data_IF_240054391421
#
_entry.id   IF_240054391421
#
_cell.length_a   1.000
_cell.length_b   1.000
_cell.length_c   1.000
_cell.angle_alpha   90.00
_cell.angle_beta   90.00
_cell.angle_gamma   90.00
#
_symmetry.space_group_name_H-M   'P 1'
#
loop_
_entity.id
_entity.type
_entity.pdbx_description
1 polymer ?
#
# COMPACT_ATOMS: atom_id res chain seq x y z
N UNK A 1 20.39 19.62 -16.26
CA UNK A 1 21.37 19.22 -15.18
C UNK A 1 20.01 18.07 -14.52
N UNK A 2 20.87 16.66 -14.96
CA UNK A 2 19.60 15.52 -14.50
C UNK A 2 19.73 15.39 -12.67
N UNK A 3 18.51 15.95 -12.51
CA UNK A 3 18.11 16.36 -10.71
C UNK A 3 18.04 14.72 -10.41
N UNK A 4 19.41 14.48 -9.30
CA UNK A 4 19.59 13.35 -8.92
C UNK A 4 18.00 13.13 -7.61
N UNK A 5 16.82 12.57 -8.11
CA UNK A 5 15.89 12.74 -6.89
C UNK A 5 15.99 11.46 -6.80
N UNK A 6 16.18 11.32 -5.23
CA UNK A 6 16.04 10.44 -4.01
C UNK A 6 14.47 9.61 -4.25
N UNK A 7 14.59 8.58 -4.31
CA UNK A 7 12.98 7.88 -4.24
C UNK A 7 13.16 7.27 -2.92
N UNK A 8 11.93 7.14 -2.44
CA UNK A 8 11.37 6.40 -1.04
C UNK A 8 10.26 5.11 -1.41
N UNK A 9 10.73 4.22 -1.48
CA UNK A 9 9.17 3.19 -1.44
C UNK A 9 8.74 2.76 -0.43
N UNK A 10 7.43 3.20 0.18
CA UNK A 10 6.27 2.68 1.38
C UNK A 10 5.58 1.70 1.19
N UNK A 11 6.03 0.08 1.81
CA UNK A 11 5.57 -1.19 1.69
C UNK A 11 4.46 -1.03 2.77
N UNK A 12 3.20 -1.32 2.83
CA UNK A 12 2.38 -1.60 3.50
C UNK A 12 2.34 -3.22 4.17
N UNK A 13 2.72 -4.16 4.82
CA UNK A 13 2.73 -5.38 5.16
C UNK A 13 2.01 -5.68 6.69
N UNK A 14 1.21 -4.85 6.95
CA UNK A 14 0.22 -5.28 7.70
C UNK A 14 -0.83 -6.05 7.65
N UNK A 15 -1.68 -6.90 9.04
CA UNK A 15 -2.38 -8.03 8.65
C UNK A 15 -3.22 -7.33 7.90
N UNK A 16 -3.87 -6.53 7.72
CA UNK A 16 -5.14 -5.84 6.53
C UNK A 16 -5.14 -6.00 5.28
N UNK A 17 -3.80 -6.14 4.86
CA UNK A 17 -2.81 -6.09 3.69
C UNK A 17 -2.91 -7.65 3.06
N UNK A 18 -3.07 -8.52 4.46
CA UNK A 18 -3.56 -10.15 3.98
C UNK A 18 -4.53 -10.84 3.56
N UNK A 19 -5.16 -9.79 3.06
CA UNK A 19 -6.40 -10.68 1.73
C UNK A 19 -6.53 -10.55 0.65
N UNK A 20 -6.93 -11.64 0.01
CA UNK A 20 -7.21 -11.73 -1.18
C UNK A 20 -8.18 -12.49 -1.99
N UNK A 21 -9.06 -12.16 -2.77
CA UNK A 21 -10.28 -12.94 -3.22
C UNK A 21 -9.94 -13.74 -4.42
N UNK A 22 -9.00 -13.43 -5.33
CA UNK A 22 -8.83 -13.95 -6.72
C UNK A 22 -7.76 -14.41 -6.78
N UNK A 23 -6.66 -13.49 -7.27
CA UNK A 23 -5.23 -13.77 -8.14
C UNK A 23 -4.40 -13.59 -6.65
N UNK A 24 -4.10 -12.78 -5.63
CA UNK A 24 -2.57 -12.25 -5.12
C UNK A 24 -3.66 -11.67 -3.48
N UNK A 25 -3.12 -11.74 -2.72
CA UNK A 25 -3.24 -10.88 -1.91
C UNK A 25 -2.95 -9.46 -1.84
N UNK A 26 -3.35 -8.28 -0.76
CA UNK A 26 -3.39 -7.15 -1.31
C UNK A 26 -1.74 -6.80 -1.01
N UNK A 27 -0.86 -7.42 0.14
CA UNK A 27 0.33 -7.59 0.57
C UNK A 27 0.99 -8.21 -0.68
N UNK A 28 1.32 -9.15 -1.37
CA UNK A 28 1.88 -9.40 -2.82
C UNK A 28 1.43 -8.89 -3.94
N UNK A 29 0.63 -7.92 -4.13
CA UNK A 29 0.54 -7.15 -4.90
C UNK A 29 1.34 -5.87 -4.48
N UNK A 30 1.40 -5.07 -3.29
CA UNK A 30 2.04 -4.07 -2.94
C UNK A 30 3.70 -4.88 -2.99
N UNK A 31 4.00 -5.38 -2.43
CA UNK A 31 5.53 -6.14 -2.60
C UNK A 31 6.00 -6.32 -4.17
N UNK A 32 5.19 -6.81 -4.73
CA UNK A 32 5.45 -6.67 -6.37
C UNK A 32 5.42 -5.76 -7.08
N UNK A 33 4.41 -4.54 -7.09
CA UNK A 33 4.48 -2.94 -7.46
C UNK A 33 5.85 -2.39 -6.85
N UNK A 34 6.14 -2.34 -5.62
CA UNK A 34 7.13 -1.69 -4.72
C UNK A 34 8.39 -2.64 -5.64
N UNK A 35 8.75 -3.57 -5.87
CA UNK A 35 10.16 -4.81 -6.01
C UNK A 35 9.83 -3.97 -7.96
N UNK A 36 8.94 -3.80 -8.78
CA UNK A 36 9.28 -3.55 -9.80
C UNK A 36 9.60 -1.75 -9.77
N UNK A 37 9.00 -0.86 -9.05
CA UNK A 37 9.18 0.21 -9.11
C UNK A 37 10.44 0.42 -8.54
N UNK A 38 11.30 -0.52 -7.60
CA UNK A 38 12.71 -0.49 -6.88
C UNK A 38 13.83 -0.62 -8.12
N UNK A 39 13.13 -1.48 -9.24
CA UNK A 39 14.54 -1.94 -9.92
C UNK A 39 14.60 -0.82 -11.28
N UNK A 40 13.03 -0.05 -11.72
CA UNK A 40 13.40 0.57 -12.64
C UNK A 40 13.91 1.86 -12.03
N UNK A 41 13.36 2.35 -11.09
CA UNK A 41 14.18 3.42 -10.39
C UNK A 41 15.62 3.47 -10.19
N UNK A 42 16.59 2.01 -9.91
CA UNK A 42 17.52 2.21 -10.12
C UNK A 42 18.14 1.86 -11.20
N UNK A 43 17.59 1.17 -12.04
CA UNK A 43 17.83 1.06 -13.46
C UNK A 43 18.58 2.55 -14.52
N UNK A 44 17.27 3.27 -14.38
CA UNK A 44 17.31 4.67 -14.50
C UNK A 44 18.62 5.96 -13.55
N UNK A 45 19.25 4.99 -12.53
CA UNK A 45 20.08 5.80 -12.14
C UNK A 45 20.25 6.99 -11.24
N UNK A 46 18.99 6.08 -10.61
CA UNK A 46 18.32 7.24 -9.47
C UNK A 46 18.49 6.39 -7.83
N UNK A 47 18.75 7.07 -6.65
CA UNK A 47 19.05 6.65 -5.59
C UNK A 47 17.40 5.98 -5.35
N UNK A 48 17.29 4.43 -4.49
CA UNK A 48 16.19 3.98 -4.46
C UNK A 48 16.39 3.54 -2.76
N UNK A 49 15.24 3.63 -1.98
CA UNK A 49 15.19 3.14 -0.68
C UNK A 49 13.47 2.86 -0.14
N UNK A 50 13.70 2.45 0.74
CA UNK A 50 12.20 1.85 1.45
C UNK A 50 12.13 1.73 2.81
N UNK A 51 10.63 1.95 2.67
CA UNK A 51 10.59 1.82 4.69
C UNK A 51 9.21 0.63 4.23
N UNK A 52 9.65 -0.54 4.88
CA UNK A 52 8.62 -2.32 4.85
C UNK A 52 7.84 -1.96 6.59
N UNK A 53 6.94 -2.28 6.72
CA UNK A 53 6.15 -2.05 7.81
C UNK A 53 5.04 -2.99 7.49
N UNK A 54 4.99 -3.84 8.73
CA UNK A 54 3.63 -4.43 9.74
C UNK A 54 3.11 -4.25 10.50
N UNK A 55 2.92 -4.84 11.52
CA UNK A 55 2.11 -4.32 12.57
C UNK A 55 2.83 -3.90 13.98
N UNK A 56 3.77 -4.68 13.92
CA UNK A 56 4.85 -4.49 14.78
C UNK A 56 6.18 -4.35 14.62
N UNK A 57 6.43 -4.27 13.39
CA UNK A 57 7.83 -4.10 12.74
C UNK A 57 7.76 -2.96 12.09
N UNK A 58 8.97 -2.20 11.43
CA UNK A 58 9.50 -1.46 10.87
C UNK A 58 10.75 -1.71 10.07
N UNK A 59 11.23 -1.61 9.18
CA UNK A 59 12.83 -2.02 8.45
C UNK A 59 12.75 -0.43 7.64
N UNK A 60 13.78 0.46 8.01
CA UNK A 60 13.93 1.38 6.89
C UNK A 60 15.48 1.45 6.32
N UNK A 61 15.11 1.94 4.65
CA UNK A 61 16.25 1.61 4.23
C UNK A 61 16.72 3.07 3.36
N UNK A 62 17.38 3.60 3.53
CA UNK A 62 18.14 5.41 3.17
C UNK A 62 18.24 5.02 1.48
N UNK A 63 17.97 5.48 0.87
CA UNK A 63 17.89 6.19 -0.55
C UNK A 63 19.45 6.04 -1.06
N UNK A 64 19.91 4.99 -1.59
CA UNK A 64 21.14 4.63 -2.33
C UNK A 64 21.17 4.26 -3.76
N UNK A 65 22.42 4.97 -4.75
CA UNK A 65 22.49 4.18 -5.83
C UNK A 65 23.24 3.07 -5.84
N UNK A 66 22.55 1.78 -5.21
CA UNK A 66 23.50 0.60 -4.65
C UNK A 66 22.30 -0.66 -4.73
N UNK A 67 23.13 -1.52 -5.68
CA UNK A 67 22.41 -3.11 -5.70
C UNK A 67 22.25 -3.50 -4.95
N UNK A 68 23.18 -3.76 -3.76
CA UNK A 68 23.34 -3.89 -2.30
C UNK A 68 21.86 -3.67 -1.51
N UNK A 69 21.52 -2.31 -1.19
CA UNK A 69 20.24 -1.19 -1.22
C UNK A 69 19.40 -2.10 -1.85
N UNK A 70 18.59 -2.32 -3.07
CA UNK A 70 18.01 -2.73 -3.04
C UNK A 70 18.00 -4.44 -2.73
N UNK A 71 18.51 -4.95 -2.72
CA UNK A 71 18.88 -6.15 -2.36
C UNK A 71 18.14 -6.25 -0.85
N UNK A 72 18.59 -5.29 0.06
CA UNK A 72 18.08 -5.23 1.07
C UNK A 72 16.88 -4.91 1.33
N UNK A 73 16.28 -4.04 0.50
CA UNK A 73 14.63 -3.54 0.48
C UNK A 73 14.17 -4.81 0.15
N UNK A 74 14.50 -5.60 -0.79
CA UNK A 74 14.11 -6.74 -1.90
C UNK A 74 13.73 -7.68 -0.53
N UNK A 75 15.46 -8.21 0.17
CA UNK A 75 14.94 -8.72 1.30
C UNK A 75 13.82 -8.65 2.57
N UNK A 76 13.59 -7.35 2.77
CA UNK A 76 13.30 -6.91 4.02
C UNK A 76 10.98 -7.29 3.85
N UNK A 77 11.48 -6.75 1.91
CA UNK A 77 9.52 -7.02 1.82
C UNK A 77 9.22 -8.87 1.47
N UNK A 78 10.50 -9.09 1.24
CA UNK A 78 10.00 -10.86 1.48
C UNK A 78 10.17 -11.27 2.85
N UNK A 79 10.53 -10.93 3.56
CA UNK A 79 10.65 -11.34 5.16
C UNK A 79 9.35 -11.17 5.91
N UNK A 80 8.99 -9.28 5.64
CA UNK A 80 7.62 -9.31 6.15
C UNK A 80 6.67 -9.91 5.51
N UNK A 81 6.35 -10.43 3.93
CA UNK A 81 4.96 -10.77 3.46
C UNK A 81 5.05 -12.53 4.46
N UNK A 82 6.64 -12.94 4.58
CA UNK A 82 6.16 -14.35 5.14
C UNK A 82 5.96 -14.33 6.46
N UNK A 83 5.88 -13.37 6.98
CA UNK A 83 5.36 -13.16 8.41
C UNK A 83 4.08 -12.94 8.80
N UNK A 84 3.30 -12.70 7.38
CA UNK A 84 1.78 -12.31 7.29
C UNK A 84 1.16 -14.12 7.28
N UNK A 85 0.54 -14.54 8.52
CA UNK A 85 -0.36 -15.70 8.45
C UNK A 85 -1.18 -15.42 8.83
N UNK A 86 -2.40 -16.39 9.01
CA UNK A 86 -3.59 -16.40 9.66
C UNK A 86 -3.48 -16.89 10.45
N UNK A 87 -2.36 -17.70 11.26
CA UNK A 87 -2.27 -18.39 12.62
C UNK A 87 -1.60 -17.75 13.44
N UNK A 88 -1.35 -16.31 13.19
CA UNK A 88 -0.47 -15.55 13.99
C UNK A 88 -1.32 -14.90 14.93
N UNK A 89 -1.07 -14.51 16.70
CA UNK A 89 -1.69 -13.97 17.21
C UNK A 89 -1.59 -12.76 17.22
N UNK A 90 -3.01 -12.05 16.91
CA UNK A 90 -3.32 -10.57 16.61
C UNK A 90 -2.75 -9.07 17.60
N UNK A 91 -1.80 -8.53 16.90
CA UNK A 91 -1.77 -7.25 17.74
C UNK A 91 -2.28 -6.17 17.22
N UNK A 92 -1.82 -5.23 17.87
CA UNK A 92 -2.82 -3.85 17.54
C UNK A 92 -1.88 -2.88 16.63
N UNK A 93 -2.45 -3.20 14.96
CA UNK A 93 -1.98 -2.44 13.68
C UNK A 93 -1.00 -1.17 13.67
N UNK A 94 -0.26 -1.39 13.68
CA UNK A 94 1.09 -0.10 13.24
C UNK A 94 0.54 1.45 12.68
N UNK A 95 -0.35 2.21 13.07
CA UNK A 95 -1.12 3.31 12.69
C UNK A 95 -0.16 4.05 11.50
N UNK A 96 -0.81 4.55 10.53
CA UNK A 96 -0.18 4.88 9.49
C UNK A 96 0.68 6.19 9.42
N UNK A 97 -0.02 6.68 10.73
CA UNK A 97 0.97 8.23 11.41
C UNK A 97 1.87 8.18 11.42
N UNK A 98 2.13 7.04 12.27
CA UNK A 98 3.64 6.56 12.76
C UNK A 98 4.96 6.49 11.59
N UNK A 99 3.79 5.67 10.42
CA UNK A 99 4.90 5.49 9.48
C UNK A 99 4.90 6.97 8.62
N UNK A 100 3.83 7.54 8.56
CA UNK A 100 4.15 8.63 7.62
C UNK A 100 5.14 9.69 8.28
N UNK A 101 5.48 9.48 9.77
CA UNK A 101 5.96 10.62 10.43
C UNK A 101 7.63 10.04 10.20
N UNK A 102 7.73 8.66 10.10
CA UNK A 102 9.29 8.13 9.54
C UNK A 102 9.50 8.56 8.71
N UNK A 103 8.53 8.52 7.28
CA UNK A 103 8.61 9.61 6.02
C UNK A 103 9.60 10.40 5.61
N UNK A 104 8.48 11.43 6.90
CA UNK A 104 8.73 13.06 6.81
C UNK A 104 10.14 13.08 7.03
N UNK A 105 10.89 11.96 7.73
CA UNK A 105 12.18 12.23 8.65
C UNK A 105 12.88 12.48 7.24
N UNK A 106 12.71 10.71 6.71
CA UNK A 106 13.97 10.42 5.73
C UNK A 106 13.77 10.97 4.85
N UNK A 107 12.67 11.41 3.92
CA UNK A 107 12.16 12.04 2.94
C UNK A 107 11.53 13.73 3.33
N UNK A 108 12.67 14.41 3.62
CA UNK A 108 12.17 16.25 4.44
C UNK A 108 11.65 16.46 3.17
N UNK A 109 12.63 16.65 1.89
CA UNK A 109 11.84 17.34 0.48
C UNK A 109 12.81 16.79 -0.39
N UNK A 110 12.05 17.44 -1.86
CA UNK A 110 12.70 16.57 -3.06
C UNK A 110 12.93 15.39 -2.78
N UNK A 111 12.03 14.67 -2.76
CA UNK A 111 11.86 12.90 -2.96
C UNK A 111 10.93 13.06 -3.52
N UNK A 112 11.13 11.84 -4.66
CA UNK A 112 9.66 10.38 -4.98
C UNK A 112 9.10 9.84 -3.74
N UNK A 113 8.38 9.80 -3.90
CA UNK A 113 7.51 8.97 -2.06
C UNK A 113 6.73 8.61 -3.07
N UNK A 114 6.38 7.00 -3.58
CA UNK A 114 5.61 6.14 -3.04
C UNK A 114 5.27 5.13 -1.99
N UNK A 115 3.77 5.34 -1.73
CA UNK A 115 2.96 4.77 -0.65
C UNK A 115 2.35 3.61 -1.31
N UNK A 116 2.17 2.08 -0.92
CA UNK A 116 1.36 1.17 -1.93
C UNK A 116 1.00 0.80 -0.43
N UNK A 117 -0.50 1.10 0.21
CA UNK A 117 -1.54 0.33 0.88
C UNK A 117 -2.86 0.34 0.92
N UNK A 118 -3.75 -0.36 1.43
CA UNK A 118 -4.83 -0.48 1.42
C UNK A 118 -5.47 0.84 2.00
N UNK A 119 -4.74 1.42 2.88
CA UNK A 119 -5.24 3.05 3.46
C UNK A 119 -6.86 2.52 4.59
N UNK A 120 -6.31 1.05 4.81
CA UNK A 120 -7.55 0.94 6.29
C UNK A 120 -8.18 1.63 6.89
N UNK A 121 -7.35 2.89 7.59
CA UNK A 121 -7.54 3.59 8.71
C UNK A 121 -7.24 5.34 8.17
N UNK A 122 -7.75 5.70 7.80
CA UNK A 122 -7.43 7.22 7.83
C UNK A 122 -8.34 8.39 8.41
N UNK A 123 -7.45 8.94 8.99
CA UNK A 123 -8.23 9.96 9.70
C UNK A 123 -7.39 11.36 9.98
N UNK A 124 -8.25 12.35 10.16
CA UNK A 124 -7.37 13.63 9.92
C UNK A 124 -5.92 14.34 10.30
N UNK A 125 -4.99 13.69 10.97
CA UNK A 125 -3.73 13.42 11.42
C UNK A 125 -3.15 13.11 9.71
N UNK A 126 -3.63 11.65 9.50
CA UNK A 126 -3.22 11.00 8.13
C UNK A 126 -3.65 12.04 6.66
N UNK A 127 -4.26 12.59 6.81
CA UNK A 127 -4.22 13.53 5.92
C UNK A 127 -3.37 14.64 6.53
N UNK A 128 -3.97 15.26 7.13
CA UNK A 128 -2.48 16.25 7.38
C UNK A 128 -1.41 16.13 6.84
N UNK A 129 -0.72 14.85 7.24
CA UNK A 129 0.79 14.07 6.99
C UNK A 129 1.17 14.11 5.51
N UNK A 130 0.03 13.36 4.78
CA UNK A 130 -0.28 13.58 3.20
C UNK A 130 -0.04 15.20 2.93
N UNK A 131 -1.06 15.44 3.48
CA UNK A 131 -0.83 16.68 2.58
C UNK A 131 0.77 17.59 2.86
N UNK A 132 0.93 17.60 4.09
CA UNK A 132 2.54 18.30 4.37
C UNK A 132 3.74 17.57 3.35
N UNK A 133 3.53 16.05 3.33
CA UNK A 133 4.74 15.03 2.51
C UNK A 133 4.33 16.19 0.82
N UNK A 134 3.21 15.96 0.08
CA UNK A 134 2.69 16.33 -1.17
C UNK A 134 3.31 17.69 -1.33
N UNK A 135 3.46 18.72 -0.57
CA UNK A 135 3.88 20.14 -0.53
C UNK A 135 5.39 20.08 -0.75
N UNK A 136 6.36 18.86 -0.16
CA UNK A 136 7.44 18.73 -0.46
C UNK A 136 8.31 18.11 -0.88
N UNK A 137 7.38 17.15 -1.37
CA UNK A 137 8.04 15.65 -2.44
C UNK A 137 6.80 15.76 -3.63
N UNK A 138 7.28 14.70 -4.53
CA UNK A 138 6.13 14.19 -5.59
C UNK A 138 5.67 12.92 -4.59
N UNK A 139 4.75 13.10 -4.42
CA UNK A 139 4.24 11.90 -3.28
C UNK A 139 3.16 11.32 -4.56
N UNK A 140 3.62 10.05 -4.37
CA UNK A 140 2.11 8.93 -5.15
C UNK A 140 1.27 8.03 -3.83
N UNK A 141 0.34 7.58 -4.47
CA UNK A 141 -0.44 6.68 -3.47
C UNK A 141 -0.56 5.43 -4.20
N UNK A 142 -0.44 4.27 -4.12
CA UNK A 142 -0.91 2.99 -4.51
C UNK A 142 -1.57 2.86 -3.72
N UNK A 143 -3.20 2.78 -4.11
CA UNK A 143 -4.01 2.37 -3.49
C UNK A 143 -4.55 1.37 -4.04
N UNK A 144 -4.29 0.05 -2.69
CA UNK A 144 -4.11 -1.56 -3.42
C UNK A 144 -5.52 -1.50 -2.51
N UNK A 145 -6.13 -2.64 -3.55
CA UNK A 145 -7.72 -3.03 -3.25
C UNK A 145 -8.01 -4.05 -3.57
N UNK A 146 -9.02 -4.88 -3.02
CA UNK A 146 -9.18 -6.51 -3.63
C UNK A 146 -10.69 -6.23 -4.07
N UNK A 147 -11.02 -7.02 -5.52
CA UNK A 147 -12.32 -6.68 -6.00
C UNK A 147 -13.41 -7.40 -5.32
N UNK A 148 -13.57 -7.15 -3.56
CA UNK A 148 -14.31 -8.20 -3.02
C UNK A 148 -15.27 -7.22 -3.14
N UNK A 149 -16.57 -7.53 -3.46
CA UNK A 149 -17.95 -7.30 -3.79
C UNK A 149 -18.23 -7.50 -5.00
N UNK A 150 -16.94 -7.63 -6.35
CA UNK A 150 -17.50 -7.90 -7.66
C UNK A 150 -17.64 -9.47 -8.14
N UNK A 151 -16.83 -10.52 -7.20
CA UNK A 151 -17.62 -11.73 -7.04
C UNK A 151 -18.43 -11.78 -5.91
N UNK A 152 -19.48 -12.89 -6.49
CA UNK A 152 -20.80 -13.00 -5.73
C UNK A 152 -19.48 -14.26 -4.76
N UNK A 153 -19.49 -14.18 -3.76
CA UNK A 153 -19.02 -14.81 -2.49
C UNK A 153 -19.35 -16.51 -2.07
N UNK A 154 -19.03 -16.98 -1.92
CA UNK A 154 -20.04 -18.41 -1.51
C UNK A 154 -20.91 -18.02 -0.43
N UNK A 155 -21.77 -18.61 -0.20
CA UNK A 155 -22.43 -18.86 0.53
C UNK A 155 -22.21 -19.61 2.13
N UNK A 156 -22.13 -18.79 3.25
CA UNK A 156 -22.01 -19.58 4.23
C UNK A 156 -20.29 -19.78 4.40
N UNK A 157 -19.89 -18.76 3.72
CA UNK A 157 -18.51 -18.21 4.53
C UNK A 157 -18.33 -17.20 5.52
N UNK A 158 -17.48 -17.95 6.63
CA UNK A 158 -16.84 -16.93 7.63
C UNK A 158 -15.68 -16.48 7.29
N UNK A 159 -16.15 -15.02 7.13
CA UNK A 159 -14.97 -14.46 6.68
C UNK A 159 -14.68 -13.54 8.22
N UNK A 160 -13.53 -13.29 8.79
CA UNK A 160 -12.96 -12.58 9.91
C UNK A 160 -12.57 -11.19 9.35
N UNK A 161 -13.26 -10.06 8.99
CA UNK A 161 -12.88 -8.95 8.48
C UNK A 161 -12.26 -7.85 9.99
N UNK A 162 -11.06 -7.33 9.91
CA UNK A 162 -11.15 -6.71 10.97
C UNK A 162 -10.84 -4.80 10.01
N UNK A 163 -11.23 -4.02 10.54
CA UNK A 163 -10.76 -2.90 10.55
C UNK A 163 -10.16 -2.05 11.50
N UNK A 164 -9.31 -2.52 12.31
CA UNK A 164 -8.27 -2.69 13.62
C UNK A 164 -8.72 -2.21 14.64
N UNK A 165 -10.32 -1.96 14.91
CA UNK A 165 -10.91 -1.92 16.10
C UNK A 165 -11.86 -2.83 16.44
N UNK A 166 -12.72 -3.41 15.59
CA UNK A 166 -13.59 -4.18 16.04
C UNK A 166 -13.41 -5.34 15.07
N UNK A 167 -13.26 -6.60 15.31
CA UNK A 167 -13.55 -7.95 14.58
C UNK A 167 -14.83 -8.28 14.34
N UNK A 168 -15.47 -8.36 12.63
CA UNK A 168 -16.78 -8.66 12.69
C UNK A 168 -16.27 -10.28 12.04
N UNK A 169 -17.06 -11.16 12.91
CA UNK A 169 -17.24 -12.72 12.18
C UNK A 169 -18.57 -12.01 11.18
N UNK A 170 -18.22 -12.23 10.20
CA UNK A 170 -19.17 -11.79 9.26
C UNK A 170 -19.83 -13.19 8.36
N UNK A 171 -20.96 -13.55 8.77
CA UNK A 171 -21.56 -14.56 8.45
C UNK A 171 -21.63 -13.62 6.67
N UNK A 172 -21.31 -14.34 5.43
CA UNK A 172 -21.80 -13.73 4.17
C UNK A 172 -23.36 -14.27 3.73
N UNK A 173 -23.96 -15.14 4.76
CA UNK A 173 -25.29 -15.02 4.58
C UNK A 173 -26.12 -13.59 5.08
N UNK A 174 -25.40 -12.78 5.75
CA UNK A 174 -26.16 -11.11 6.46
C UNK A 174 -25.94 -10.21 5.21
N UNK A 175 -26.67 -10.22 4.16
CA UNK A 175 -26.38 -9.45 2.94
C UNK A 175 -26.66 -7.76 3.49
N UNK A 176 -27.27 -7.43 4.56
CA UNK A 176 -27.36 -6.31 5.16
C UNK A 176 -26.04 -6.03 5.88
N UNK A 177 -25.35 -6.79 6.08
CA UNK A 177 -24.28 -6.31 7.22
C UNK A 177 -23.03 -6.41 6.09
N UNK A 178 -23.13 -6.85 4.75
CA UNK A 178 -22.28 -7.25 3.72
C UNK A 178 -22.34 -6.12 3.35
N UNK A 179 -23.74 -5.72 2.70
CA UNK A 179 -23.87 -4.03 2.16
C UNK A 179 -22.98 -2.63 2.46
N UNK A 180 -23.22 -2.51 4.17
CA UNK A 180 -22.29 -2.26 4.93
C UNK A 180 -21.52 -1.74 4.78
N UNK A 181 -20.41 -2.65 5.02
CA UNK A 181 -19.18 -2.68 4.74
C UNK A 181 -19.02 -2.69 3.19
N UNK A 182 -19.46 -2.56 2.18
CA UNK A 182 -18.90 -2.63 0.77
C UNK A 182 -19.03 -0.97 0.06
N UNK A 183 -20.23 -0.31 1.38
CA UNK A 183 -20.37 1.09 1.46
C UNK A 183 -19.47 1.73 2.38
N UNK A 184 -18.77 1.34 3.36
CA UNK A 184 -18.07 1.97 3.91
C UNK A 184 -16.51 1.95 3.16
N UNK A 185 -16.19 1.28 2.29
CA UNK A 185 -15.15 0.48 1.23
C UNK A 185 -15.03 0.85 0.58
N UNK A 186 -16.23 1.26 -0.15
CA UNK A 186 -16.33 2.64 -1.41
C UNK A 186 -16.50 3.96 -0.75
N UNK A 187 -17.15 3.84 0.29
CA UNK A 187 -16.62 5.57 0.97
C UNK A 187 -15.16 5.85 0.92
N UNK A 188 -14.46 4.80 1.95
CA UNK A 188 -13.19 5.37 2.09
C UNK A 188 -12.17 5.33 0.08
N UNK A 189 -12.24 4.64 -0.47
CA UNK A 189 -11.66 4.45 -2.00
C UNK A 189 -12.00 6.17 -1.97
N UNK A 190 -13.06 6.51 -2.39
CA UNK A 190 -13.52 7.36 -2.88
C UNK A 190 -13.11 9.15 -2.41
N UNK A 191 -13.11 8.91 -1.04
CA UNK A 191 -12.22 9.62 -0.28
C UNK A 191 -10.74 9.71 -0.36
N UNK A 192 -9.96 8.53 -0.36
CA UNK A 192 -8.58 8.54 -1.05
C UNK A 192 -8.03 9.48 -2.53
N UNK A 193 -9.17 8.60 -3.34
CA UNK A 193 -9.31 8.64 -5.22
C UNK A 193 -9.14 10.29 -5.29
N UNK A 194 -10.06 11.23 -4.14
CA UNK A 194 -10.33 12.55 -4.37
C UNK A 194 -8.84 13.25 -3.77
N UNK A 195 -7.81 12.68 -3.24
CA UNK A 195 -6.76 13.04 -2.55
C UNK A 195 -5.76 14.03 -4.06
N UNK A 196 -6.16 13.64 -5.06
CA UNK A 196 -6.08 14.26 -6.55
C UNK A 196 -6.04 15.30 -6.75
N UNK A 197 -7.52 15.97 -6.18
CA UNK A 197 -8.08 17.02 -6.51
C UNK A 197 -7.86 18.07 -5.28
N UNK A 198 -7.75 17.29 -4.02
CA UNK A 198 -7.48 17.59 -2.65
C UNK A 198 -6.05 18.25 -2.22
N UNK A 199 -4.93 17.39 -2.49
CA UNK A 199 -3.58 17.55 -2.55
C UNK A 199 -2.91 17.52 -3.31
N UNK A 200 -3.23 17.28 -4.51
CA UNK A 200 -2.47 17.25 -5.78
C UNK A 200 -1.20 15.72 -6.18
N UNK A 201 -2.27 14.97 -5.30
CA UNK A 201 -1.47 13.37 -4.61
C UNK A 201 -1.95 12.56 -6.03
N UNK A 202 -1.25 12.12 -6.83
CA UNK A 202 -1.77 10.98 -8.15
C UNK A 202 -2.06 9.84 -6.61
N UNK A 203 -3.07 9.06 -6.96
CA UNK A 203 -3.56 7.82 -6.44
C UNK A 203 -3.49 6.75 -7.75
N UNK A 204 -2.65 5.71 -8.06
CA UNK A 204 -2.75 4.77 -8.55
C UNK A 204 -3.47 3.92 -8.05
N UNK A 205 -4.87 3.20 -8.78
CA UNK A 205 -5.07 1.87 -7.88
C UNK A 205 -4.93 0.43 -8.73
N UNK A 206 -4.74 -0.03 -7.49
CA UNK A 206 -3.83 -1.42 -7.86
C UNK A 206 -4.76 -2.58 -7.43
N UNK A 207 -5.25 -3.14 -8.34
CA UNK A 207 -5.85 -4.61 -7.79
C UNK A 207 -5.82 -5.51 -7.32
N UNK A 208 -5.84 -6.78 -6.09
CA UNK A 208 -5.18 -7.65 -6.12
C UNK A 208 -5.71 -8.92 -7.22
N UNK A 209 -6.55 -8.27 -7.77
CA UNK A 209 -7.08 -9.29 -8.47
C UNK A 209 -6.88 -9.52 -9.87
N UNK A 210 -6.11 -8.48 -10.34
CA UNK A 210 -5.46 -9.00 -11.55
C UNK A 210 -3.51 -8.67 -10.95
N UNK A 211 -2.91 -9.13 -12.22
CA UNK A 211 -1.85 -8.97 -12.68
C UNK A 211 -0.88 -7.93 -12.45
N UNK A 212 0.05 -7.74 -11.11
CA UNK A 212 0.51 -6.70 -10.61
C UNK A 212 1.06 -5.67 -11.97
N UNK A 213 1.96 -6.11 -12.72
CA UNK A 213 2.92 -5.43 -14.01
C UNK A 213 1.94 -5.04 -15.15
N UNK A 214 0.66 -5.71 -16.01
CA UNK A 214 0.16 -5.01 -16.63
C UNK A 214 -0.56 -4.10 -16.66
N UNK A 215 -1.04 -3.86 -15.05
CA UNK A 215 -1.84 -3.19 -14.48
C UNK A 215 -1.22 -2.12 -13.99
N UNK A 216 0.51 -1.92 -13.56
CA UNK A 216 1.35 -0.54 -13.58
C UNK A 216 1.52 -0.07 -14.84
N UNK A 217 1.66 -0.83 -16.19
CA UNK A 217 2.43 -0.50 -17.95
C UNK A 217 0.71 0.61 -18.17
N UNK A 218 -0.19 -0.20 -17.94
CA UNK A 218 -1.50 0.57 -17.79
C UNK A 218 -1.65 1.86 -17.38
N UNK A 219 -1.34 1.81 -15.79
CA UNK A 219 -1.62 2.68 -15.19
C UNK A 219 -0.73 4.15 -15.36
N UNK A 220 0.74 3.71 -16.14
CA UNK A 220 2.04 4.56 -16.52
C UNK A 220 1.85 4.97 -17.95
N UNK A 221 0.86 4.98 -18.63
CA UNK A 221 0.33 4.84 -20.40
C UNK A 221 1.41 3.91 -21.09
N UNK A 222 1.93 3.21 -20.48
CA UNK A 222 3.20 2.43 -21.48
C UNK A 222 2.00 0.69 -21.72
N UNK A 223 2.11 1.04 -23.13
CA UNK A 223 1.29 0.23 -24.49
C UNK A 223 1.71 -1.55 -23.66
N UNK A 224 0.54 -2.57 -24.05
CA UNK A 224 0.91 -3.69 -23.70
C UNK A 224 2.14 -4.55 -24.31
N UNK A 225 2.47 -5.56 -23.42
CA UNK A 225 3.69 -6.22 -24.11
C UNK A 225 3.39 -7.01 -25.19
#
# INVERSE_FOLDING_TARGET
>A
EERDRPALIVVDQRMSMFFGTRLNMKSVTAAEAAALAAFRILDQGDRVGGIVFGDNHIAEIRPQRSRRSLDRFLMALADANAMLRADVQRVEPMPLTRVLRAVARIAPRNHLVLVLSDFDVVDDETERLVSGLSRRNDLVVGLVTDPFGDAALPEGLKLVISDGALQAEIDTGDHARRRRLEDMARGRIAGILDWRRRYGVPVLPLSAGEETLPQLRRLMGLGPV
#
